data_IF_585572331705
#
_entry.id   IF_585572331705
#
_cell.length_a   1.000
_cell.length_b   1.000
_cell.length_c   1.000
_cell.angle_alpha   90.00
_cell.angle_beta   90.00
_cell.angle_gamma   90.00
#
_symmetry.space_group_name_H-M   'P 1'
#
loop_
_entity.id
_entity.type
_entity.pdbx_description
1 polymer ?
#
# COMPACT_ATOMS: atom_id res chain seq x y z
N UNK A 1 7.18 -11.01 -11.01
CA UNK A 1 8.40 -10.23 -10.75
C UNK A 1 8.21 -9.19 -9.56
N UNK A 2 8.78 -10.16 -8.64
CA UNK A 2 8.39 -9.18 -6.97
C UNK A 2 9.09 -7.37 -7.52
N UNK A 3 10.03 -7.67 -8.02
CA UNK A 3 10.61 -5.86 -7.79
C UNK A 3 9.94 -5.19 -8.50
N UNK A 4 9.07 -5.56 -9.58
CA UNK A 4 8.14 -4.65 -10.18
C UNK A 4 7.05 -4.19 -8.90
N UNK A 5 6.51 -5.28 -8.29
CA UNK A 5 5.42 -4.83 -7.11
C UNK A 5 5.94 -3.69 -5.88
N UNK A 6 7.26 -4.33 -5.67
CA UNK A 6 7.79 -3.37 -4.58
C UNK A 6 7.92 -1.87 -5.52
N UNK A 7 8.30 -1.79 -6.53
CA UNK A 7 8.38 -0.51 -7.30
C UNK A 7 7.27 0.10 -7.08
N UNK A 8 6.19 -0.79 -7.49
CA UNK A 8 4.97 0.11 -8.07
C UNK A 8 4.47 0.63 -6.46
N UNK A 9 4.44 -0.30 -5.64
CA UNK A 9 3.68 0.05 -4.11
C UNK A 9 4.67 1.27 -3.56
N UNK A 10 5.90 1.72 -3.61
CA UNK A 10 6.83 2.44 -3.35
C UNK A 10 6.33 3.95 -4.21
N UNK A 11 5.81 3.84 -5.20
CA UNK A 11 5.05 4.92 -6.06
C UNK A 11 4.04 5.31 -5.48
N UNK A 12 2.93 4.40 -4.92
CA UNK A 12 1.76 4.30 -4.52
C UNK A 12 2.46 5.31 -3.56
N UNK A 13 2.98 4.92 -2.46
CA UNK A 13 3.14 5.37 -0.90
C UNK A 13 3.34 6.54 -1.60
N UNK A 14 4.91 7.46 -1.98
CA UNK A 14 4.95 8.53 -2.73
C UNK A 14 3.49 9.80 -2.79
N UNK A 15 2.91 9.02 -3.98
CA UNK A 15 1.60 9.99 -4.44
C UNK A 15 0.64 9.66 -3.46
N UNK A 16 0.42 9.00 -2.51
CA UNK A 16 -0.81 8.93 -1.76
C UNK A 16 -0.63 10.33 -0.43
N UNK A 17 1.37 10.67 -0.20
CA UNK A 17 1.77 11.37 0.35
C UNK A 17 1.66 12.82 -0.08
N UNK A 18 1.51 12.70 -1.55
CA UNK A 18 1.53 14.27 -1.93
C UNK A 18 0.10 14.81 -2.07
N UNK A 19 -0.79 13.30 -2.30
CA UNK A 19 -2.19 13.99 -2.57
C UNK A 19 -3.02 13.63 -1.16
N UNK A 20 -2.56 13.69 -0.11
CA UNK A 20 -2.85 14.17 1.42
C UNK A 20 -2.20 14.54 1.84
N UNK A 21 -1.29 15.11 1.79
CA UNK A 21 -0.36 15.61 2.82
C UNK A 21 -0.09 15.23 4.14
N UNK A 22 -0.23 13.46 3.54
CA UNK A 22 0.23 12.72 4.91
C UNK A 22 1.94 12.98 4.88
N UNK A 23 2.82 12.69 6.39
CA UNK A 23 4.31 12.25 5.58
C UNK A 23 4.46 11.23 5.52
N UNK A 24 5.37 10.96 4.34
CA UNK A 24 6.04 9.93 3.88
C UNK A 24 6.53 8.47 4.61
N UNK A 25 6.79 8.87 6.02
CA UNK A 25 7.58 8.18 7.12
C UNK A 25 5.79 7.34 7.42
N UNK A 26 4.53 8.38 7.77
CA UNK A 26 3.24 7.55 8.14
C UNK A 26 2.70 5.95 7.43
N UNK A 27 3.25 6.34 6.09
CA UNK A 27 2.86 4.87 5.13
C UNK A 27 4.12 3.90 5.30
N UNK A 28 3.79 2.67 5.62
CA UNK A 28 5.05 1.66 5.50
C UNK A 28 5.37 1.37 4.74
N UNK A 29 7.01 1.24 4.80
CA UNK A 29 7.95 0.75 3.73
C UNK A 29 7.59 -0.13 3.37
N UNK A 30 7.44 -1.49 3.22
CA UNK A 30 6.68 -2.90 2.71
C UNK A 30 5.23 -2.44 2.87
N UNK A 31 4.75 -3.49 1.48
CA UNK A 31 3.43 -3.83 1.53
C UNK A 31 3.35 -5.35 2.39
N UNK A 32 2.71 -4.83 3.55
CA UNK A 32 2.40 -6.36 4.89
C UNK A 32 0.96 -6.73 4.13
N UNK A 33 1.00 -6.71 2.37
CA UNK A 33 0.28 -8.04 2.04
C UNK A 33 0.31 -8.45 0.54
N UNK A 34 0.44 -9.93 0.66
CA UNK A 34 0.59 -10.80 -0.58
C UNK A 34 0.47 -9.41 -1.76
N UNK A 35 0.94 -10.26 -2.69
CA UNK A 35 0.73 -9.59 -4.69
C UNK A 35 -0.61 -9.74 -4.73
N UNK A 36 -1.31 -11.06 -4.45
CA UNK A 36 -2.36 -11.66 -4.86
C UNK A 36 -3.66 -11.38 -4.20
N UNK A 37 -3.26 -10.41 -3.08
CA UNK A 37 -4.46 -10.15 -2.30
C UNK A 37 -4.59 -8.89 -3.10
N UNK A 38 -3.58 -8.10 -2.98
CA UNK A 38 -3.60 -6.61 -3.41
C UNK A 38 -3.78 -6.20 -4.96
N UNK A 39 -4.00 -7.55 -5.75
CA UNK A 39 -4.45 -7.83 -7.02
C UNK A 39 -6.22 -8.29 -7.44
N UNK A 40 -6.38 -8.67 -5.63
CA UNK A 40 -7.88 -8.76 -6.20
C UNK A 40 -8.69 -7.99 -5.87
N UNK A 41 -9.36 -7.33 -6.48
CA UNK A 41 -10.70 -6.54 -6.91
C UNK A 41 -11.79 -6.18 -5.60
N UNK A 42 -11.84 -7.07 -4.86
CA UNK A 42 -12.46 -7.19 -3.85
C UNK A 42 -11.75 -7.50 -2.40
N UNK A 43 -10.48 -7.44 -2.01
CA UNK A 43 -9.77 -7.22 -1.37
C UNK A 43 -9.92 -5.67 -0.66
N UNK A 44 -10.37 -5.62 0.65
CA UNK A 44 -10.16 -4.42 1.01
C UNK A 44 -9.72 -4.56 2.48
N UNK A 45 -8.74 -3.96 2.91
CA UNK A 45 -8.25 -4.54 4.69
C UNK A 45 -8.83 -3.98 5.58
N UNK A 46 -10.06 -3.18 5.55
CA UNK A 46 -10.94 -2.65 6.51
C UNK A 46 -11.40 -4.00 7.28
N UNK A 47 -10.77 -5.05 7.49
CA UNK A 47 -10.68 -5.91 8.18
C UNK A 47 -10.17 -5.77 9.87
N UNK A 48 -8.87 -4.73 9.19
CA UNK A 48 -7.85 -4.79 10.23
C UNK A 48 -7.85 -3.90 11.45
N UNK A 49 -9.33 -2.90 11.29
CA UNK A 49 -9.33 -2.10 12.77
C UNK A 49 -10.62 -2.03 12.89
N UNK A 50 -11.07 -2.85 13.41
CA UNK A 50 -12.21 -3.14 14.50
C UNK A 50 -11.75 -2.86 15.66
N UNK A 51 -11.53 -1.70 15.88
CA UNK A 51 -11.74 -1.23 17.43
C UNK A 51 -10.97 -2.03 18.77
#
# INVERSE_FOLDING_TARGET
MPEVFEQSYQKARIKAAQETGIKLSTFPCECSFAQEQVLEAGFFPEVLNRG
#
